data_IF_370784054838
#
_entry.id   IF_370784054838
#
_cell.length_a   1.000
_cell.length_b   1.000
_cell.length_c   1.000
_cell.angle_alpha   90.00
_cell.angle_beta   90.00
_cell.angle_gamma   90.00
#
_symmetry.space_group_name_H-M   'P 1'
#
loop_
_entity.id
_entity.type
_entity.pdbx_description
1 polymer ?
#
# COMPACT_ATOMS: atom_id res chain seq x y z
N UNK A 1 15.23 -3.99 -26.74
CA UNK A 1 14.06 -4.37 -25.67
C UNK A 1 13.83 -4.42 -24.43
N UNK A 2 13.27 -3.57 -23.69
CA UNK A 2 13.20 -3.46 -22.39
C UNK A 2 12.48 -4.54 -22.09
N UNK A 3 13.01 -5.70 -21.51
CA UNK A 3 12.76 -6.47 -20.77
C UNK A 3 11.72 -6.25 -19.60
N UNK A 4 9.90 -6.82 -19.63
CA UNK A 4 9.65 -6.06 -18.98
C UNK A 4 10.04 -7.31 -17.47
N UNK A 5 10.67 -6.74 -17.11
CA UNK A 5 10.75 -7.11 -15.26
C UNK A 5 9.57 -6.85 -14.53
N UNK A 6 8.74 -8.19 -14.25
CA UNK A 6 7.71 -8.73 -13.18
C UNK A 6 8.02 -7.66 -12.06
N UNK A 7 8.27 -6.78 -12.07
CA UNK A 7 8.13 -6.18 -10.24
C UNK A 7 6.67 -6.38 -9.81
N UNK A 8 7.47 -6.82 -8.33
CA UNK A 8 6.22 -7.20 -7.59
C UNK A 8 6.10 -5.82 -6.40
N UNK A 9 5.31 -3.94 -6.94
CA UNK A 9 5.33 -3.30 -6.31
C UNK A 9 4.95 -3.10 -4.94
N UNK A 10 4.48 -4.29 -4.02
CA UNK A 10 4.52 -4.79 -2.96
C UNK A 10 5.10 -4.49 -2.11
N UNK A 11 6.42 -5.49 -3.18
CA UNK A 11 7.58 -6.17 -2.73
C UNK A 11 8.88 -5.51 -2.90
N UNK A 12 8.80 -4.97 -3.82
CA UNK A 12 10.56 -4.07 -4.82
C UNK A 12 9.76 -2.80 -4.43
N UNK A 13 8.86 -2.09 -4.77
CA UNK A 13 8.56 -1.06 -4.36
C UNK A 13 8.38 -0.24 -2.86
N UNK A 14 8.53 -1.01 -1.59
CA UNK A 14 8.15 -0.83 -0.40
C UNK A 14 8.77 0.50 0.40
N UNK A 15 9.99 0.69 -0.57
CA UNK A 15 11.04 1.87 0.21
C UNK A 15 11.20 2.68 -0.70
N UNK A 16 10.53 3.25 -2.29
CA UNK A 16 10.22 3.56 -3.20
C UNK A 16 10.21 2.85 -4.56
N UNK A 17 9.66 3.67 -5.58
CA UNK A 17 9.58 3.39 -6.98
C UNK A 17 10.71 2.60 -7.34
N UNK A 18 11.12 1.28 -7.50
CA UNK A 18 12.54 0.91 -9.03
C UNK A 18 12.51 1.31 -9.95
N UNK A 19 11.31 1.34 -10.49
CA UNK A 19 10.96 1.24 -11.81
C UNK A 19 11.10 3.14 -12.47
N UNK A 20 11.35 4.05 -11.46
CA UNK A 20 11.08 5.35 -11.74
C UNK A 20 9.93 5.58 -12.57
N UNK A 21 10.37 6.26 -13.80
CA UNK A 21 9.20 6.80 -14.48
C UNK A 21 8.40 5.68 -15.44
N UNK A 22 9.05 4.19 -15.11
CA UNK A 22 8.56 3.20 -15.73
C UNK A 22 7.04 2.50 -15.24
N UNK A 23 6.60 3.59 -13.99
CA UNK A 23 6.00 2.42 -13.17
C UNK A 23 4.72 2.10 -13.64
N UNK A 24 4.37 1.09 -13.70
CA UNK A 24 2.80 0.99 -14.51
C UNK A 24 1.64 1.89 -13.43
N UNK A 25 1.94 1.94 -11.87
CA UNK A 25 1.17 2.80 -11.39
C UNK A 25 1.12 4.22 -11.51
N UNK A 26 1.72 4.71 -12.03
CA UNK A 26 1.80 6.27 -11.84
C UNK A 26 0.97 6.98 -12.22
N UNK A 27 -0.38 6.52 -12.65
CA UNK A 27 -1.63 7.38 -12.78
C UNK A 27 -2.17 7.51 -11.12
N UNK A 28 -2.09 6.38 -10.08
CA UNK A 28 -2.39 6.38 -8.86
C UNK A 28 -1.80 7.77 -8.03
N UNK A 29 -0.59 7.85 -8.49
CA UNK A 29 0.40 8.46 -7.91
C UNK A 29 0.03 10.41 -7.49
N UNK A 30 -0.85 10.51 -8.70
CA UNK A 30 -1.85 12.19 -8.98
C UNK A 30 -2.74 11.83 -8.04
N UNK A 31 -3.64 10.50 -7.96
CA UNK A 31 -4.80 10.54 -7.04
C UNK A 31 -4.51 10.84 -5.87
N UNK A 32 -3.31 9.96 -5.41
CA UNK A 32 -3.36 10.38 -4.21
C UNK A 32 -2.44 11.19 -3.66
N UNK A 33 -1.41 12.12 -4.46
CA UNK A 33 -1.15 13.71 -4.46
C UNK A 33 -2.42 14.53 -4.28
N UNK A 34 -3.48 14.45 -5.45
CA UNK A 34 -4.84 14.98 -4.39
C UNK A 34 -5.46 14.74 -3.51
N UNK A 35 -5.36 13.85 -3.00
CA UNK A 35 -6.02 13.20 -2.11
C UNK A 35 -5.63 13.71 -0.64
N UNK A 36 -4.05 14.14 -0.79
CA UNK A 36 -3.29 14.87 0.68
C UNK A 36 -3.49 15.86 0.51
N UNK A 37 -3.61 16.56 -0.36
CA UNK A 37 -3.63 18.19 -0.70
C UNK A 37 -4.91 18.58 -0.55
N UNK A 38 -5.81 17.83 -0.72
CA UNK A 38 -7.42 18.36 -0.56
C UNK A 38 -8.09 17.75 1.04
N UNK A 39 -7.42 16.75 1.29
CA UNK A 39 -7.95 16.37 2.93
C UNK A 39 -6.86 17.57 3.83
N UNK A 40 -7.69 18.13 4.89
CA UNK A 40 -6.63 18.37 5.52
C UNK A 40 -6.56 17.34 6.96
N UNK A 41 -5.40 17.63 7.60
CA UNK A 41 -4.78 16.69 8.63
C UNK A 41 -6.06 16.25 9.48
N UNK A 42 -6.41 17.29 10.34
CA UNK A 42 -7.34 16.82 10.69
C UNK A 42 -8.16 16.11 10.08
N UNK A 43 -8.68 16.17 9.31
CA UNK A 43 -9.79 15.43 8.66
C UNK A 43 -8.71 13.78 8.33
N UNK A 44 -8.21 14.00 8.01
CA UNK A 44 -6.95 12.07 8.24
C UNK A 44 -7.03 11.69 9.57
N UNK A 45 -6.60 12.41 10.59
CA UNK A 45 -7.19 12.01 12.03
C UNK A 45 -8.49 11.58 12.10
N UNK A 46 -9.32 12.14 11.55
CA UNK A 46 -10.94 11.26 11.46
C UNK A 46 -11.14 10.14 10.97
N UNK A 47 -10.72 10.05 10.09
CA UNK A 47 -10.60 8.82 9.06
C UNK A 47 -9.99 8.00 9.81
N UNK A 48 -8.45 8.31 10.17
CA UNK A 48 -8.15 6.69 10.84
C UNK A 48 -8.70 6.94 12.36
N UNK A 49 -9.69 7.56 12.89
CA UNK A 49 -10.05 6.97 14.20
C UNK A 49 -11.29 5.82 13.38
N UNK A 50 -11.81 6.42 12.44
CA UNK A 50 -12.81 5.78 12.31
C UNK A 50 -12.81 4.40 11.61
N UNK A 51 -11.98 4.40 11.02
CA UNK A 51 -10.68 2.87 10.52
C UNK A 51 -10.64 2.29 11.78
N UNK A 52 -9.70 2.80 12.99
CA UNK A 52 -9.34 2.19 14.11
C UNK A 52 -10.92 1.69 14.73
N UNK A 53 -11.93 2.39 14.82
CA UNK A 53 -13.58 1.79 15.32
C UNK A 53 -14.42 0.82 14.46
N UNK A 54 -14.15 0.69 13.14
CA UNK A 54 -14.53 -0.33 12.51
C UNK A 54 -13.99 -1.60 12.28
N UNK A 55 -12.22 -1.53 12.68
CA UNK A 55 -11.22 -2.58 12.42
C UNK A 55 -11.85 -3.60 14.31
N UNK A 56 -12.38 -2.70 15.10
CA UNK A 56 -12.57 -2.97 16.78
C UNK A 56 -14.30 -3.91 16.26
N UNK A 57 -14.98 -3.36 15.64
CA UNK A 57 -16.18 -4.18 15.46
C UNK A 57 -16.00 -4.95 14.49
N UNK A 58 -15.18 -5.17 13.43
CA UNK A 58 -15.17 -6.78 12.53
C UNK A 58 -14.61 -7.38 13.61
N UNK A 59 -14.96 -8.91 13.16
CA UNK A 59 -14.41 -10.09 13.76
C UNK A 59 -12.41 -10.21 13.85
N UNK A 60 -11.65 -10.73 14.37
CA UNK A 60 -10.57 -10.59 14.29
C UNK A 60 -10.12 -11.83 12.70
N UNK A 61 -9.49 -11.03 11.80
CA UNK A 61 -8.97 -11.65 11.25
C UNK A 61 -7.84 -12.28 11.24
N UNK A 62 -7.89 -14.24 11.61
CA UNK A 62 -6.87 -14.50 11.67
C UNK A 62 -5.56 -15.11 11.29
N UNK A 63 -4.85 -14.11 10.27
CA UNK A 63 -4.20 -14.71 9.35
C UNK A 63 -2.71 -15.40 9.99
N UNK A 64 -2.79 -16.77 9.82
CA UNK A 64 -1.99 -17.89 9.95
C UNK A 64 -0.52 -17.04 9.15
N UNK A 65 0.50 -17.16 9.56
CA UNK A 65 1.63 -16.65 8.86
C UNK A 65 1.95 -17.90 8.04
N UNK A 66 1.94 -17.87 6.71
CA UNK A 66 2.72 -18.79 6.27
C UNK A 66 4.54 -18.35 6.74
N UNK A 67 4.82 -19.66 7.56
CA UNK A 67 5.73 -19.61 7.72
C UNK A 67 6.71 -20.43 6.85
N UNK A 68 7.00 -19.88 5.87
CA UNK A 68 7.82 -21.09 4.84
C UNK A 68 8.80 -22.68 4.84
N UNK A 69 8.54 -23.76 4.99
CA UNK A 69 9.01 -24.70 4.87
C UNK A 69 10.33 -24.35 3.89
N UNK A 70 11.40 -23.34 4.57
CA UNK A 70 12.67 -23.13 3.19
C UNK A 70 13.48 -24.69 3.95
N UNK A 71 13.81 -25.13 3.43
CA UNK A 71 14.66 -26.32 3.09
C UNK A 71 16.35 -25.55 3.28
N UNK A 72 17.03 -25.51 3.95
CA UNK A 72 18.27 -25.35 4.59
C UNK A 72 19.63 -25.84 3.85
#
# INVERSE_FOLDING_TARGET
>A
MVEAKTVNCAVDCVNGCVLGDQCPNKEYASAASKFINDTSLDKMHEIAEAALRKKMMQPPQWVIPDFGDEPK
#
